data_IF_512783135152
#
_entry.id   IF_512783135152
#
_cell.length_a   1.000
_cell.length_b   1.000
_cell.length_c   1.000
_cell.angle_alpha   90.00
_cell.angle_beta   90.00
_cell.angle_gamma   90.00
#
_symmetry.space_group_name_H-M   'P 1'
#
loop_
_entity.id
_entity.type
_entity.pdbx_description
1 polymer ?
#
# COMPACT_ATOMS: atom_id res chain seq x y z
N UNK A 1 31.13 42.74 25.72
CA UNK A 1 31.35 41.40 25.04
C UNK A 1 33.37 41.22 24.86
N UNK A 2 34.22 40.91 25.81
CA UNK A 2 35.24 40.91 24.72
C UNK A 2 35.62 39.83 23.55
N UNK A 3 36.78 40.23 22.84
CA UNK A 3 36.91 39.83 21.26
C UNK A 3 36.77 38.30 21.45
N UNK A 4 37.46 37.78 22.77
CA UNK A 4 37.38 36.25 23.25
C UNK A 4 36.19 35.73 23.05
N UNK A 5 34.97 35.65 23.87
CA UNK A 5 33.44 35.88 24.11
C UNK A 5 33.05 36.13 22.62
N UNK A 6 33.34 36.76 22.02
CA UNK A 6 32.67 37.14 20.44
C UNK A 6 33.03 35.73 19.54
N UNK A 7 33.83 36.00 19.07
CA UNK A 7 35.30 34.20 18.84
C UNK A 7 34.71 32.56 19.11
N UNK A 8 34.11 32.99 20.18
CA UNK A 8 34.17 31.59 20.94
C UNK A 8 32.20 31.69 20.88
N UNK A 9 31.63 32.35 21.01
CA UNK A 9 30.37 32.56 20.44
C UNK A 9 29.88 32.07 18.75
N UNK A 10 30.61 32.51 17.68
CA UNK A 10 30.69 32.42 16.43
C UNK A 10 31.11 30.62 16.10
N UNK A 11 31.95 30.63 16.77
CA UNK A 11 32.62 29.19 16.71
C UNK A 11 31.79 27.91 17.07
N UNK A 12 31.08 27.93 18.57
CA UNK A 12 30.49 26.76 18.92
C UNK A 12 28.79 27.64 17.82
N UNK A 13 28.51 28.63 17.86
CA UNK A 13 27.33 28.72 16.63
C UNK A 13 27.87 27.86 15.02
N UNK A 14 28.36 28.51 14.48
CA UNK A 14 28.87 27.31 13.67
C UNK A 14 29.29 26.08 13.86
N UNK A 15 29.49 25.44 14.58
CA UNK A 15 29.78 23.94 15.01
C UNK A 15 28.35 23.44 14.72
N UNK A 16 27.60 24.44 16.06
CA UNK A 16 26.27 23.26 16.16
C UNK A 16 25.66 23.80 14.92
N UNK A 17 25.70 24.15 14.28
CA UNK A 17 24.65 24.69 12.97
C UNK A 17 24.92 23.93 12.13
N UNK A 18 26.35 23.50 11.69
CA UNK A 18 27.02 22.53 10.88
C UNK A 18 26.42 21.50 11.52
N UNK A 19 26.67 20.52 12.54
CA UNK A 19 26.22 19.37 13.20
C UNK A 19 24.86 19.31 12.86
N UNK A 20 23.77 20.14 13.41
CA UNK A 20 22.34 20.13 13.22
C UNK A 20 22.19 19.84 11.51
N UNK A 21 22.69 20.70 10.65
CA UNK A 21 22.11 20.76 9.51
C UNK A 21 23.32 19.32 8.89
N UNK A 22 23.93 18.97 9.39
CA UNK A 22 24.02 17.48 8.87
C UNK A 22 23.44 16.29 9.29
N UNK A 23 23.28 16.52 10.57
CA UNK A 23 22.10 15.24 10.90
C UNK A 23 20.75 15.33 10.74
N UNK A 24 20.28 16.11 10.28
CA UNK A 24 18.78 16.99 9.76
C UNK A 24 18.44 15.28 8.67
N UNK A 25 19.25 15.44 7.54
CA UNK A 25 19.12 14.27 6.82
C UNK A 25 19.04 12.98 7.09
N UNK A 26 19.86 13.17 8.18
CA UNK A 26 20.10 11.49 8.79
C UNK A 26 19.11 10.88 9.63
N UNK A 27 18.31 11.92 10.44
CA UNK A 27 17.32 11.86 10.99
C UNK A 27 16.17 11.45 10.46
N UNK A 28 15.97 12.18 9.09
CA UNK A 28 14.96 12.01 8.22
C UNK A 28 15.06 11.11 7.34
N UNK A 29 16.02 10.30 7.19
CA UNK A 29 16.34 9.26 6.75
C UNK A 29 15.74 7.87 7.29
N UNK A 30 16.20 7.96 8.39
CA UNK A 30 15.49 6.87 9.59
C UNK A 30 14.33 7.20 10.26
N UNK A 31 13.95 8.01 9.84
CA UNK A 31 12.25 8.79 10.53
C UNK A 31 11.29 9.24 9.19
N UNK A 32 10.95 8.18 8.66
CA UNK A 32 10.40 8.53 7.44
C UNK A 32 8.84 9.14 7.74
N UNK A 33 8.53 10.42 7.35
CA UNK A 33 7.19 11.13 7.39
C UNK A 33 5.87 10.20 7.68
N UNK A 34 5.80 10.23 9.53
CA UNK A 34 4.52 9.57 9.45
C UNK A 34 3.45 10.18 8.95
N UNK A 35 2.89 9.03 8.11
CA UNK A 35 1.81 8.83 7.05
C UNK A 35 1.01 9.85 7.99
N UNK A 36 -0.11 10.94 8.29
CA UNK A 36 -0.56 11.23 9.12
C UNK A 36 -1.32 10.18 9.82
N UNK A 37 -1.33 10.07 11.25
CA UNK A 37 -1.80 9.26 11.95
C UNK A 37 -3.19 10.00 12.33
N UNK A 38 -3.78 9.60 11.24
CA UNK A 38 -5.48 9.56 11.50
C UNK A 38 -6.14 8.48 10.63
N UNK A 39 -6.13 7.31 11.33
CA UNK A 39 -7.05 6.18 10.52
C UNK A 39 -7.22 5.92 9.45
N UNK A 40 -4.95 5.93 9.19
CA UNK A 40 -4.11 5.24 8.24
C UNK A 40 -4.97 4.63 6.91
N UNK A 41 -5.75 5.27 6.23
CA UNK A 41 -5.98 4.88 5.09
C UNK A 41 -4.78 5.96 4.10
N UNK A 42 -4.53 5.12 2.46
CA UNK A 42 -3.84 5.94 1.08
C UNK A 42 -4.97 5.32 0.46
N UNK A 43 -4.36 6.90 -0.30
CA UNK A 43 -5.15 6.79 -1.48
C UNK A 43 -4.70 5.67 -2.77
N UNK A 44 -5.00 4.78 -3.48
CA UNK A 44 -4.65 3.87 -4.27
C UNK A 44 -3.98 5.01 -5.53
N UNK A 45 -2.65 4.50 -5.82
CA UNK A 45 -2.16 5.22 -7.16
C UNK A 45 -1.66 3.97 -8.15
N UNK A 46 -1.80 4.83 -9.31
CA UNK A 46 -1.07 4.21 -10.87
C UNK A 46 0.11 3.98 -10.83
N UNK A 47 0.35 3.16 -11.71
CA UNK A 47 2.11 2.87 -12.54
C UNK A 47 2.81 4.47 -12.57
N UNK A 48 1.85 5.92 -12.69
CA UNK A 48 2.78 6.58 -12.65
C UNK A 48 3.03 7.53 -11.62
N UNK A 49 2.04 6.76 -10.16
CA UNK A 49 2.23 7.90 -8.95
C UNK A 49 1.07 8.61 -8.39
N UNK A 50 0.34 9.06 -10.26
CA UNK A 50 -1.06 9.68 -9.27
C UNK A 50 -2.27 8.93 -9.13
N UNK A 51 -3.18 9.98 -8.13
CA UNK A 51 -4.51 9.38 -7.23
C UNK A 51 -5.10 8.66 -8.48
N UNK A 52 -5.76 7.70 -7.96
CA UNK A 52 -6.69 6.53 -8.72
C UNK A 52 -7.82 7.37 -8.40
N UNK A 53 -8.79 7.77 -9.40
CA UNK A 53 -9.98 8.69 -9.54
C UNK A 53 -10.95 7.49 -10.01
N UNK A 54 -12.01 7.34 -9.09
CA UNK A 54 -12.96 6.14 -9.70
C UNK A 54 -13.76 6.14 -10.41
N UNK A 55 -13.87 7.39 -11.21
CA UNK A 55 -14.82 7.64 -12.50
C UNK A 55 -14.01 6.97 -13.39
N UNK A 56 -12.97 7.40 -13.56
CA UNK A 56 -11.59 7.34 -14.98
C UNK A 56 -11.68 5.77 -14.54
N UNK A 57 -11.39 4.72 -13.91
CA UNK A 57 -11.05 4.02 -12.99
C UNK A 57 -12.11 3.42 -13.92
N UNK A 58 -13.33 2.89 -13.51
CA UNK A 58 -14.55 2.24 -13.96
C UNK A 58 -15.12 2.54 -15.33
N UNK A 59 -14.31 3.54 -16.49
CA UNK A 59 -15.23 3.62 -17.61
C UNK A 59 -13.57 2.93 -18.41
N UNK A 60 -12.23 2.75 -17.49
CA UNK A 60 -11.57 2.17 -18.27
C UNK A 60 -11.14 0.48 -18.30
N UNK A 61 -11.85 0.03 -17.32
CA UNK A 61 -11.96 -1.63 -16.89
C UNK A 61 -13.14 -1.82 -16.95
N UNK A 62 -13.56 -3.30 -17.41
CA UNK A 62 -14.75 -3.92 -17.36
C UNK A 62 -15.07 -4.42 -15.66
N UNK A 63 -16.55 -5.04 -15.68
CA UNK A 63 -17.16 -5.11 -14.63
C UNK A 63 -16.16 -6.78 -14.58
N UNK A 64 -15.46 -7.23 -13.31
CA UNK A 64 -14.79 -8.24 -13.13
C UNK A 64 -13.33 -8.17 -13.12
N UNK A 65 -12.71 -6.96 -13.79
CA UNK A 65 -11.16 -6.84 -13.53
C UNK A 65 -10.68 -6.59 -12.10
N UNK A 66 -9.35 -6.66 -11.98
CA UNK A 66 -8.85 -6.78 -11.33
C UNK A 66 -7.57 -6.01 -11.63
N UNK A 67 -7.55 -5.18 -11.20
CA UNK A 67 -6.55 -3.63 -11.42
C UNK A 67 -5.34 -3.52 -10.30
N UNK A 68 -4.21 -3.73 -10.69
CA UNK A 68 -3.25 -3.71 -10.05
C UNK A 68 -2.51 -2.13 -10.05
N UNK A 69 -2.84 -1.58 -8.40
CA UNK A 69 -2.57 -0.09 -7.71
C UNK A 69 -0.97 -0.15 -7.02
N UNK A 70 -0.88 0.66 -6.70
CA UNK A 70 -0.39 0.82 -5.34
C UNK A 70 -0.91 1.65 -4.23
N UNK A 71 -1.15 0.39 -2.77
CA UNK A 71 -1.46 0.49 -2.07
C UNK A 71 -0.57 0.98 -1.16
N UNK A 72 -0.99 0.20 0.56
CA UNK A 72 -0.54 0.32 1.74
C UNK A 72 0.63 0.39 1.82
N UNK A 73 1.68 0.79 2.43
CA UNK A 73 3.48 0.68 2.68
C UNK A 73 3.80 0.77 1.38
N UNK A 74 3.23 1.70 -0.21
CA UNK A 74 3.47 1.44 -1.00
C UNK A 74 3.51 -0.29 -2.13
N UNK A 75 2.74 -1.04 -1.45
CA UNK A 75 2.62 -2.70 -1.68
C UNK A 75 1.37 -2.88 -2.69
N UNK A 76 2.13 -3.15 -3.81
CA UNK A 76 0.83 -3.59 -4.88
C UNK A 76 -0.76 -4.46 -4.56
N UNK A 77 -1.79 -3.62 -4.81
CA UNK A 77 -2.54 -4.16 -4.35
C UNK A 77 -3.73 -3.88 -5.68
N UNK A 78 -4.41 -5.02 -6.07
CA UNK A 78 -5.08 -5.03 -6.42
C UNK A 78 -6.70 -4.36 -6.19
N UNK A 79 -7.44 -3.16 -6.92
CA UNK A 79 -8.62 -3.19 -6.67
C UNK A 79 -9.81 -3.96 -7.86
N UNK A 80 -10.45 -3.86 -7.50
CA UNK A 80 -11.74 -4.92 -7.73
C UNK A 80 -12.66 -4.38 -7.98
N UNK A 81 -13.49 -4.38 -10.13
CA UNK A 81 -13.95 -3.73 -10.18
C UNK A 81 -15.40 -4.85 -9.86
N UNK A 82 -16.36 -4.30 -9.40
CA UNK A 82 -17.74 -5.17 -8.60
C UNK A 82 -18.58 -5.11 -10.01
N UNK A 83 -19.12 -3.81 -10.20
CA UNK A 83 -20.22 -3.13 -11.59
C UNK A 83 -19.81 -2.21 -12.20
N UNK A 84 -20.58 -1.98 -13.06
CA UNK A 84 -20.47 -0.93 -13.60
C UNK A 84 -19.96 0.51 -13.25
N UNK A 85 -20.52 0.72 -12.42
CA UNK A 85 -20.45 2.00 -11.21
C UNK A 85 -19.92 1.68 -9.63
N UNK A 86 -19.43 0.95 -9.42
CA UNK A 86 -18.60 0.57 -8.40
C UNK A 86 -17.51 -0.50 -8.01
N UNK A 87 -16.99 -0.16 -7.23
CA UNK A 87 -15.30 -1.41 -6.75
C UNK A 87 -15.94 -2.02 -6.02
N UNK A 88 -15.79 -3.00 -5.79
CA UNK A 88 -15.28 -3.48 -4.71
C UNK A 88 -15.22 -2.99 -3.25
N UNK A 89 -15.97 -3.34 -2.06
CA UNK A 89 -15.27 -2.91 -0.47
C UNK A 89 -14.19 -3.48 0.06
N UNK A 90 -13.33 -4.06 -0.83
CA UNK A 90 -11.93 -5.19 -0.58
C UNK A 90 -10.68 -4.90 -1.82
N UNK A 91 -10.19 -4.43 -1.28
CA UNK A 91 -8.81 -4.91 -2.33
C UNK A 91 -7.98 -5.97 -1.58
N UNK A 92 -7.04 -6.70 -2.67
CA UNK A 92 -6.13 -7.61 -2.75
C UNK A 92 -4.41 -6.94 -2.70
N UNK A 93 -3.86 -7.36 -1.36
CA UNK A 93 -2.28 -7.25 -1.56
C UNK A 93 -1.93 -8.40 -2.52
N UNK A 94 -1.09 -8.10 -3.48
CA UNK A 94 -0.49 -8.61 -4.32
C UNK A 94 0.43 -9.76 -4.26
N UNK A 95 0.95 -9.45 -2.81
CA UNK A 95 2.07 -10.04 -2.51
C UNK A 95 1.91 -11.24 -2.33
N UNK A 96 2.70 -12.68 -2.66
CA UNK A 96 2.14 -13.65 -2.45
C UNK A 96 3.02 -14.07 -0.91
N UNK A 97 1.78 -14.95 -0.38
CA UNK A 97 1.96 -15.51 0.89
C UNK A 97 3.48 -16.41 1.04
N UNK A 98 4.15 -16.89 0.02
CA UNK A 98 5.31 -18.29 0.07
C UNK A 98 6.21 -17.51 -0.07
N UNK A 99 6.91 -16.41 -0.41
CA UNK A 99 8.20 -15.67 -0.51
C UNK A 99 7.97 -14.74 -1.90
N UNK A 100 6.94 -13.73 -1.54
CA UNK A 100 6.72 -12.21 -1.27
C UNK A 100 6.84 -11.72 -2.96
N UNK A 101 6.88 -12.95 -3.84
CA UNK A 101 6.08 -12.66 -5.30
C UNK A 101 4.96 -11.76 -5.95
N UNK A 102 5.33 -11.24 -6.91
CA UNK A 102 3.45 -10.48 -7.14
C UNK A 102 2.58 -11.17 -7.98
N UNK A 103 1.74 -11.55 -7.43
CA UNK A 103 0.70 -12.57 -8.25
C UNK A 103 -0.17 -11.87 -9.50
N UNK A 104 0.18 -12.34 -10.39
CA UNK A 104 -1.11 -11.99 -11.60
C UNK A 104 -1.96 -12.33 -11.37
N UNK A 105 -3.23 -11.67 -12.18
CA UNK A 105 -4.47 -11.83 -12.20
C UNK A 105 -4.74 -12.67 -13.52
N UNK A 106 -5.54 -13.45 -13.82
CA UNK A 106 -5.25 -14.68 -14.95
C UNK A 106 -7.22 -14.70 -15.22
N UNK A 107 -7.79 -13.67 -16.07
CA UNK A 107 -8.88 -13.92 -16.20
C UNK A 107 -9.47 -14.78 -17.09
N UNK A 108 -8.80 -15.34 -17.30
CA UNK A 108 -9.12 -16.78 -18.56
C UNK A 108 -9.21 -17.77 -17.18
N UNK A 109 -8.80 -18.20 -16.28
CA UNK A 109 -8.68 -18.81 -15.21
C UNK A 109 -9.49 -18.78 -13.63
N UNK A 110 -10.10 -17.40 -14.10
CA UNK A 110 -10.26 -16.59 -12.83
C UNK A 110 -9.33 -16.70 -11.70
N UNK A 111 -8.70 -16.46 -11.51
CA UNK A 111 -7.40 -17.08 -10.38
C UNK A 111 -6.43 -16.22 -10.73
N UNK A 112 -5.37 -16.03 -9.65
CA UNK A 112 -4.28 -15.50 -9.06
C UNK A 112 -3.21 -16.36 -9.37
N UNK A 113 -2.41 -16.12 -9.84
CA UNK A 113 -1.12 -17.77 -10.28
C UNK A 113 -0.10 -17.13 -10.00
N UNK A 114 0.58 -17.05 -8.91
CA UNK A 114 1.85 -16.89 -8.68
C UNK A 114 3.31 -17.50 -9.53
N UNK A 115 3.83 -16.48 -10.37
CA UNK A 115 4.37 -16.96 -11.71
C UNK A 115 6.16 -17.90 -10.88
N UNK A 116 6.21 -17.51 -9.50
CA UNK A 116 7.63 -18.35 -8.95
C UNK A 116 7.59 -19.42 -8.51
N UNK A 117 6.41 -20.00 -7.95
CA UNK A 117 6.28 -21.80 -7.54
C UNK A 117 4.74 -22.56 -7.77
N UNK A 118 3.87 -21.40 -8.55
CA UNK A 118 2.97 -21.84 -8.93
C UNK A 118 1.82 -22.08 -7.78
N UNK A 119 1.90 -21.34 -6.67
CA UNK A 119 0.72 -20.86 -5.69
C UNK A 119 -0.27 -20.26 -6.89
N UNK A 120 -1.84 -20.66 -6.44
CA UNK A 120 -3.08 -20.46 -6.57
C UNK A 120 -3.73 -19.74 -5.74
N UNK A 121 -4.17 -18.89 -6.11
CA UNK A 121 -5.87 -18.28 -5.24
C UNK A 121 -6.91 -17.92 -6.16
N UNK A 122 -8.14 -17.87 -5.81
CA UNK A 122 -9.12 -17.92 -6.08
C UNK A 122 -9.39 -16.01 -6.81
N UNK A 123 -10.71 -15.98 -7.18
CA UNK A 123 -11.21 -14.65 -7.57
C UNK A 123 -11.13 -13.14 -6.41
N UNK A 124 -10.83 -14.12 -5.07
CA UNK A 124 -11.24 -13.28 -3.66
C UNK A 124 -10.30 -13.19 -3.06
N UNK A 125 -8.74 -13.89 -3.62
CA UNK A 125 -7.06 -13.97 -3.04
C UNK A 125 -7.34 -15.33 -1.90
N UNK A 126 -8.34 -16.09 -1.74
CA UNK A 126 -8.33 -17.25 -0.55
C UNK A 126 -7.13 -18.03 -1.30
N UNK A 127 -6.15 -19.17 -1.04
CA UNK A 127 -5.09 -19.73 -0.98
C UNK A 127 -6.02 -21.54 -2.08
N UNK A 128 -5.82 -21.83 -2.87
CA UNK A 128 -6.40 -23.17 -3.59
C UNK A 128 -5.40 -23.89 -3.56
N UNK A 129 -4.44 -23.19 -4.20
CA UNK A 129 -3.48 -24.81 -4.50
C UNK A 129 -1.55 -24.11 -3.78
N UNK A 130 -1.01 -24.64 -3.93
CA UNK A 130 0.57 -24.72 -4.02
C UNK A 130 1.66 -24.41 -2.62
N UNK A 131 2.38 -23.65 -2.58
CA UNK A 131 3.08 -24.02 -1.87
C UNK A 131 2.94 -22.80 -0.50
N UNK A 132 2.02 -21.54 -1.33
CA UNK A 132 1.67 -20.76 0.06
C UNK A 132 0.44 -20.88 0.92
N UNK A 133 1.15 -20.83 2.04
CA UNK A 133 0.31 -21.33 3.23
C UNK A 133 -1.01 -20.42 3.82
N UNK A 134 -1.20 -19.26 3.07
CA UNK A 134 -2.04 -18.20 3.84
C UNK A 134 -2.53 -17.50 2.44
N UNK A 135 -3.98 -17.53 2.69
CA UNK A 135 -4.83 -16.17 1.79
C UNK A 135 -3.81 -15.06 1.44
N UNK A 136 -4.39 -14.30 0.17
CA UNK A 136 -3.64 -13.08 -0.20
C UNK A 136 -3.99 -12.22 1.30
N UNK A 137 -3.13 -10.70 1.58
CA UNK A 137 -3.91 -9.92 2.79
C UNK A 137 -4.80 -8.83 2.09
N UNK A 138 -6.15 -9.08 2.42
CA UNK A 138 -7.24 -7.69 2.17
C UNK A 138 -6.82 -6.35 2.77
N UNK A 139 -7.36 -5.84 2.36
CA UNK A 139 -7.31 -4.34 2.64
C UNK A 139 -8.84 -3.50 2.33
N UNK A 140 -9.24 -2.58 2.68
CA UNK A 140 -10.40 -2.06 2.46
C UNK A 140 -10.17 -0.74 1.21
N UNK A 141 -11.79 -0.96 0.47
CA UNK A 141 -11.33 0.04 -0.68
C UNK A 141 -12.53 0.43 -0.64
N UNK A 142 -12.42 1.88 -0.45
CA UNK A 142 -13.61 3.17 -0.17
C UNK A 142 -13.26 3.91 -1.07
N UNK A 143 -14.26 4.90 -1.56
CA UNK A 143 -14.13 5.92 -2.38
C UNK A 143 -14.45 6.98 -1.59
N UNK A 144 -13.43 8.54 -1.90
CA UNK A 144 -13.69 9.31 -0.64
C UNK A 144 -14.63 10.34 -1.10
N UNK A 145 -15.10 11.26 -0.09
CA UNK A 145 -15.43 12.36 -1.04
C UNK A 145 -15.26 12.87 -2.28
N UNK A 146 -13.57 13.57 -2.57
CA UNK A 146 -13.35 13.61 -3.93
C UNK A 146 -12.95 12.44 -4.83
N UNK A 147 -14.21 11.09 -4.63
CA UNK A 147 -14.34 10.68 -5.87
C UNK A 147 -12.58 9.88 -6.26
N UNK A 148 -11.73 9.56 -5.00
CA UNK A 148 -10.34 9.25 -5.13
C UNK A 148 -11.05 7.68 -4.38
N UNK A 149 -10.08 6.46 -4.91
CA UNK A 149 -10.10 5.34 -4.35
C UNK A 149 -9.22 5.00 -3.05
N UNK A 150 -9.81 4.62 -2.06
CA UNK A 150 -8.94 4.89 -0.25
C UNK A 150 -8.71 3.22 -0.21
N UNK A 151 -7.51 3.14 0.23
CA UNK A 151 -7.24 2.00 0.73
C UNK A 151 -6.99 2.04 2.23
N UNK A 152 -7.43 1.53 3.17
CA UNK A 152 -7.69 1.28 4.69
C UNK A 152 -6.90 -0.12 5.18
N UNK A 153 -6.41 -0.28 6.03
CA UNK A 153 -5.89 -2.05 6.44
C UNK A 153 -7.60 -2.45 7.36
N UNK A 154 -7.55 -3.66 6.93
CA UNK A 154 -8.52 -4.70 7.28
C UNK A 154 -7.80 -5.39 8.26
N UNK A 155 -8.82 -5.28 9.33
CA UNK A 155 -8.31 -5.69 10.87
C UNK A 155 -9.38 -6.34 11.37
N UNK A 156 -10.67 -6.55 10.81
CA UNK A 156 -11.82 -7.56 11.17
C UNK A 156 -11.42 -8.95 10.83
N UNK A 157 -12.49 -9.97 11.14
CA UNK A 157 -12.54 -11.18 10.45
C UNK A 157 -12.55 -11.42 8.88
N UNK A 158 -11.39 -12.31 8.49
CA UNK A 158 -11.40 -12.43 7.20
C UNK A 158 -12.44 -13.06 6.62
N UNK A 159 -13.58 -12.53 6.22
CA UNK A 159 -14.96 -12.95 5.21
C UNK A 159 -14.59 -14.34 4.33
N UNK A 160 -13.35 -14.88 3.99
CA UNK A 160 -13.56 -15.96 3.33
C UNK A 160 -12.92 -17.12 3.88
N UNK A 161 -12.75 -16.78 5.14
CA UNK A 161 -12.21 -18.15 6.53
C UNK A 161 -13.14 -18.06 7.54
N UNK A 162 -13.40 -16.84 7.80
CA UNK A 162 -14.08 -16.67 8.91
C UNK A 162 -13.54 -16.55 10.63
N UNK A 163 -11.60 -16.13 10.49
CA UNK A 163 -10.54 -16.60 10.98
C UNK A 163 -10.25 -14.86 11.12
N UNK A 164 -9.30 -15.17 12.17
CA UNK A 164 -8.67 -13.65 12.53
C UNK A 164 -7.96 -13.36 10.91
N UNK A 165 -7.49 -12.24 10.56
CA UNK A 165 -6.84 -11.78 9.33
C UNK A 165 -4.91 -12.14 10.10
N UNK A 166 -4.37 -12.95 9.16
CA UNK A 166 -2.99 -13.22 9.54
C UNK A 166 -1.79 -11.77 9.25
N UNK A 167 -2.79 -11.02 8.71
CA UNK A 167 -1.73 -9.64 8.55
C UNK A 167 -2.09 -8.47 9.57
N UNK A 168 -2.90 -8.40 10.48
CA UNK A 168 -3.05 -7.84 11.06
C UNK A 168 -1.81 -7.22 12.10
#
# INVERSE_FOLDING_TARGET
>A
MGRRQFMNLLTFGTITGTALGALYPVVKYFLPPSSSAGGGGVTAKDALGNDVIVSDFLNSHAVGDRVLTQGLKGDPTYVVVESDSEIASFGLNAVCTHLGCVVPWNAAENKFMCPCHGSQYNNEGKVVRGPAPLSLALVHADVTEDGKISLTPWTETDFRTGEDPWWA
#
